data_IF_510510341497
#
_entry.id   IF_510510341497
#
_cell.length_a   1.000
_cell.length_b   1.000
_cell.length_c   1.000
_cell.angle_alpha   90.00
_cell.angle_beta   90.00
_cell.angle_gamma   90.00
#
_symmetry.space_group_name_H-M   'P 1'
#
loop_
_entity.id
_entity.type
_entity.pdbx_description
1 polymer ?
#
# COMPACT_ATOMS: atom_id res chain seq x y z
N UNK A 1 90.08 8.52 -38.93
CA UNK A 1 88.77 8.95 -39.70
C UNK A 1 87.71 8.21 -38.59
N UNK A 2 88.06 9.00 -37.45
CA UNK A 2 86.64 10.49 -36.86
C UNK A 2 85.42 9.79 -36.64
N UNK A 3 85.66 9.55 -35.17
CA UNK A 3 83.89 9.68 -35.04
C UNK A 3 83.44 10.72 -34.27
N UNK A 4 82.30 10.68 -35.18
CA UNK A 4 81.73 12.18 -34.99
C UNK A 4 81.14 12.17 -34.01
N UNK A 5 81.05 13.36 -32.96
CA UNK A 5 79.98 12.90 -31.64
C UNK A 5 78.97 14.46 -31.98
N UNK A 6 77.72 13.78 -31.34
CA UNK A 6 76.65 14.26 -31.49
C UNK A 6 76.10 15.32 -30.43
N UNK A 7 75.89 16.32 -30.83
CA UNK A 7 75.86 17.52 -29.82
C UNK A 7 74.46 17.64 -29.57
N UNK A 8 73.44 16.85 -29.13
CA UNK A 8 71.98 17.37 -29.00
C UNK A 8 72.16 18.40 -28.17
N UNK A 9 71.38 19.41 -28.47
CA UNK A 9 71.17 20.20 -27.72
C UNK A 9 69.86 19.97 -27.17
N UNK A 10 69.60 20.05 -25.83
CA UNK A 10 68.59 19.96 -24.49
C UNK A 10 67.57 21.01 -24.64
N UNK A 11 66.52 20.85 -25.47
CA UNK A 11 65.26 21.88 -25.38
C UNK A 11 65.28 22.10 -24.10
N UNK A 12 64.68 23.45 -23.36
CA UNK A 12 64.22 23.98 -21.92
C UNK A 12 63.06 23.43 -22.04
N UNK A 13 63.39 22.27 -20.89
CA UNK A 13 62.12 21.56 -20.08
C UNK A 13 60.79 23.29 -19.93
N UNK A 14 59.84 23.38 -20.73
CA UNK A 14 58.83 24.70 -19.86
C UNK A 14 58.98 24.07 -18.55
N UNK A 15 58.46 24.53 -17.59
CA UNK A 15 58.68 24.72 -16.05
C UNK A 15 57.50 24.41 -15.68
N UNK A 16 56.77 23.36 -15.12
CA UNK A 16 55.59 23.35 -15.04
C UNK A 16 54.86 23.51 -13.78
N UNK A 17 54.01 24.43 -13.57
CA UNK A 17 53.52 25.32 -12.79
C UNK A 17 53.10 24.32 -11.54
N UNK A 18 53.77 24.76 -10.62
CA UNK A 18 53.46 24.16 -9.52
C UNK A 18 52.19 24.49 -8.85
N UNK A 19 51.24 23.75 -8.30
CA UNK A 19 50.27 24.75 -7.88
C UNK A 19 50.34 24.77 -5.99
N UNK A 20 50.09 26.04 -5.49
CA UNK A 20 50.27 26.25 -3.94
C UNK A 20 49.85 25.41 -3.39
N UNK A 21 49.99 25.07 -2.44
CA UNK A 21 49.07 24.10 -1.10
C UNK A 21 47.79 25.39 -1.27
N UNK A 22 47.88 27.09 -0.66
CA UNK A 22 47.12 27.23 -0.92
C UNK A 22 45.86 27.56 -2.09
N UNK A 23 46.27 27.75 -3.22
CA UNK A 23 45.51 27.13 -4.39
C UNK A 23 44.69 26.16 -4.63
N UNK A 24 45.55 24.98 -3.73
CA UNK A 24 44.44 23.74 -3.76
C UNK A 24 43.62 24.09 -2.57
N UNK A 25 43.68 24.36 -1.48
CA UNK A 25 43.01 24.71 -0.16
C UNK A 25 41.79 25.21 -0.80
N UNK A 26 42.19 26.36 -1.82
CA UNK A 26 40.74 27.40 -1.77
C UNK A 26 39.79 26.96 -2.73
N UNK A 27 40.06 26.16 -3.56
CA UNK A 27 39.34 25.47 -4.67
C UNK A 27 38.74 24.00 -3.50
N UNK A 28 39.43 23.63 -2.64
CA UNK A 28 38.65 22.34 -2.28
C UNK A 28 37.55 23.26 -1.67
N UNK A 29 37.94 24.31 -0.72
CA UNK A 29 36.94 24.67 0.02
C UNK A 29 35.34 25.30 -0.85
N UNK A 30 35.57 25.86 -1.83
CA UNK A 30 34.87 26.20 -2.71
C UNK A 30 34.02 25.26 -3.52
N UNK A 31 34.91 24.04 -3.94
CA UNK A 31 34.27 23.12 -4.01
C UNK A 31 33.15 22.66 -2.86
N UNK A 32 33.42 22.28 -1.57
CA UNK A 32 32.72 22.16 -0.46
C UNK A 32 31.71 22.97 -0.41
N UNK A 33 31.88 23.96 -0.11
CA UNK A 33 30.22 25.14 0.49
C UNK A 33 29.61 24.89 -0.97
N UNK A 34 30.09 24.48 -2.29
CA UNK A 34 29.28 24.05 -3.51
C UNK A 34 28.69 23.13 -3.44
N UNK A 35 29.11 21.71 -3.16
CA UNK A 35 28.54 20.59 -2.81
C UNK A 35 27.23 20.68 -1.72
N UNK A 36 27.70 21.25 -0.40
CA UNK A 36 27.30 21.28 0.83
C UNK A 36 25.68 22.14 0.43
N UNK A 37 25.95 23.41 -0.96
CA UNK A 37 24.48 24.07 -1.10
C UNK A 37 23.95 23.31 -1.65
N UNK A 38 24.35 22.34 -2.71
CA UNK A 38 23.85 21.75 -3.90
C UNK A 38 23.01 20.46 -3.44
N UNK A 39 23.57 19.66 -2.36
CA UNK A 39 23.25 18.04 -1.89
C UNK A 39 21.65 18.80 -1.19
N UNK A 40 20.97 19.47 -0.75
CA UNK A 40 19.74 19.74 0.14
C UNK A 40 18.91 19.52 -0.95
N UNK A 41 19.52 20.98 -1.94
CA UNK A 41 18.64 21.06 -2.85
C UNK A 41 18.43 19.47 -4.41
N UNK A 42 19.33 19.11 -4.29
CA UNK A 42 19.32 18.03 -5.03
C UNK A 42 18.58 16.72 -4.34
N UNK A 43 18.71 16.46 -3.21
CA UNK A 43 17.42 15.52 -2.45
C UNK A 43 16.02 15.83 -2.56
N UNK A 44 16.50 17.65 -2.27
CA UNK A 44 14.33 17.84 -2.01
C UNK A 44 14.23 17.17 -3.79
N UNK A 45 14.62 17.88 -4.38
CA UNK A 45 14.56 17.84 -5.90
C UNK A 45 14.13 16.02 -6.07
N UNK A 46 14.96 15.19 -6.06
CA UNK A 46 14.65 13.71 -6.41
C UNK A 46 13.20 13.36 -5.14
N UNK A 47 13.49 13.84 -4.20
CA UNK A 47 11.90 13.17 -3.53
C UNK A 47 10.66 13.83 -4.16
N UNK A 48 10.63 15.02 -4.82
CA UNK A 48 9.28 15.97 -5.33
C UNK A 48 9.11 14.97 -6.45
N UNK A 49 10.32 14.91 -7.17
CA UNK A 49 9.73 13.57 -8.77
C UNK A 49 9.58 12.11 -7.86
N UNK A 50 10.16 11.44 -6.97
CA UNK A 50 9.36 10.22 -6.30
C UNK A 50 7.90 10.46 -6.11
N UNK A 51 7.37 11.91 -5.47
CA UNK A 51 6.24 11.82 -4.86
C UNK A 51 5.42 11.87 -6.26
N UNK A 52 5.64 12.76 -7.26
CA UNK A 52 5.31 12.88 -8.96
C UNK A 52 4.86 11.74 -8.80
N UNK A 53 5.56 10.72 -8.88
CA UNK A 53 5.40 9.38 -9.83
C UNK A 53 4.72 8.67 -8.61
N UNK A 54 4.42 8.74 -7.29
CA UNK A 54 3.94 8.17 -6.69
C UNK A 54 2.38 8.75 -6.68
N UNK A 55 1.98 9.70 -6.78
CA UNK A 55 0.72 10.32 -7.61
C UNK A 55 0.41 9.76 -8.75
N UNK A 56 1.03 9.58 -9.35
CA UNK A 56 0.85 9.33 -11.25
C UNK A 56 0.02 7.90 -11.05
N UNK A 57 0.98 6.68 -10.14
CA UNK A 57 0.62 5.45 -10.01
C UNK A 57 -0.54 5.66 -9.23
N UNK A 58 -1.09 6.25 -8.32
CA UNK A 58 -1.98 6.29 -7.47
C UNK A 58 -3.62 6.66 -8.67
N UNK A 59 -3.38 7.50 -9.90
CA UNK A 59 -4.30 8.30 -10.57
C UNK A 59 -4.35 6.92 -11.68
N UNK A 60 -3.43 5.96 -12.08
CA UNK A 60 -3.51 5.48 -12.94
C UNK A 60 -4.43 4.16 -11.97
N UNK A 61 -4.21 3.50 -10.99
CA UNK A 61 -4.72 2.43 -9.78
C UNK A 61 -6.65 3.22 -10.11
N UNK A 62 -6.65 4.64 -9.94
CA UNK A 62 -8.06 5.11 -9.32
C UNK A 62 -9.20 5.23 -10.94
N UNK A 63 -8.33 5.49 -12.07
CA UNK A 63 -8.45 6.01 -13.49
C UNK A 63 -9.11 4.37 -13.93
N UNK A 64 -8.00 3.05 -13.47
CA UNK A 64 -8.33 1.84 -13.69
C UNK A 64 -9.87 1.31 -12.49
N UNK A 65 -10.04 1.26 -11.76
CA UNK A 65 -10.96 1.14 -10.67
C UNK A 65 -12.36 2.02 -11.86
N UNK A 66 -12.20 2.99 -12.02
CA UNK A 66 -13.53 3.88 -12.62
C UNK A 66 -13.64 3.37 -14.28
N UNK A 67 -12.69 2.74 -15.12
CA UNK A 67 -13.12 1.94 -15.97
C UNK A 67 -13.81 0.44 -15.56
N UNK A 68 -13.25 -0.16 -14.77
CA UNK A 68 -13.89 -1.43 -14.20
C UNK A 68 -15.05 -1.01 -14.08
N UNK A 69 -15.45 -0.09 -13.13
CA UNK A 69 -16.76 0.32 -12.86
C UNK A 69 -17.51 0.64 -13.95
N UNK A 70 -17.01 1.33 -15.08
CA UNK A 70 -18.13 2.04 -16.42
C UNK A 70 -18.71 0.37 -16.84
N UNK A 71 -17.04 -0.53 -17.33
CA UNK A 71 -18.03 -1.85 -18.03
C UNK A 71 -18.30 -3.00 -16.83
N UNK A 72 -18.53 -2.81 -15.02
CA UNK A 72 -18.80 -3.76 -14.39
C UNK A 72 -20.19 -3.34 -13.88
N UNK A 73 -20.42 -2.18 -13.85
CA UNK A 73 -21.35 -1.37 -13.08
C UNK A 73 -21.15 -1.29 -11.86
N UNK A 74 -19.91 -1.91 -11.05
CA UNK A 74 -19.65 -2.18 -9.12
C UNK A 74 -18.10 -1.60 -9.54
N UNK A 75 -17.78 -1.34 -8.43
CA UNK A 75 -16.30 -1.29 -7.88
C UNK A 75 -15.89 -2.94 -8.13
N UNK A 76 -14.94 -3.00 -8.14
CA UNK A 76 -14.33 -4.47 -7.37
C UNK A 76 -14.29 -4.70 -5.91
N UNK A 77 -14.96 -5.85 -5.46
CA UNK A 77 -14.77 -5.59 -3.72
C UNK A 77 -13.60 -5.84 -3.40
N UNK A 78 -13.17 -5.41 -2.63
CA UNK A 78 -11.49 -5.38 -1.90
C UNK A 78 -11.00 -6.71 -1.37
N UNK A 79 -11.75 -8.37 -1.45
CA UNK A 79 -11.46 -9.04 -1.46
C UNK A 79 -13.16 -9.71 -2.23
N UNK A 80 -12.55 -10.49 -3.36
CA UNK A 80 -13.75 -10.99 -4.01
C UNK A 80 -14.69 -12.39 -3.18
N UNK A 81 -13.80 -13.16 -2.38
CA UNK A 81 -14.71 -14.11 -1.69
C UNK A 81 -14.57 -14.20 0.29
N UNK A 82 -14.77 -15.06 0.39
CA UNK A 82 -14.99 -15.13 2.30
C UNK A 82 -13.40 -16.16 2.31
N UNK A 83 -13.44 -16.27 3.83
CA UNK A 83 -12.80 -16.27 4.22
C UNK A 83 -12.55 -18.07 4.52
N UNK A 84 -13.77 -18.61 4.21
CA UNK A 84 -13.91 -20.03 4.35
C UNK A 84 -15.10 -19.92 5.08
N UNK A 85 -15.37 -19.28 5.77
CA UNK A 85 -16.75 -19.05 6.96
C UNK A 85 -17.97 -19.01 5.72
N UNK A 86 -19.03 -19.26 5.86
CA UNK A 86 -20.39 -18.61 5.38
C UNK A 86 -21.45 -18.15 6.65
N UNK A 87 -22.15 -17.76 6.48
CA UNK A 87 -23.36 -17.00 7.07
C UNK A 87 -23.72 -15.94 7.40
N UNK A 88 -24.32 -15.61 8.77
CA UNK A 88 -25.22 -14.45 8.79
C UNK A 88 -24.21 -13.21 9.49
N UNK A 89 -24.14 -11.79 9.62
CA UNK A 89 -23.19 -11.00 10.12
C UNK A 89 -24.14 -9.68 10.20
N UNK A 90 -24.00 -9.61 11.69
CA UNK A 90 -24.70 -8.48 12.17
C UNK A 90 -24.13 -7.00 11.93
N UNK A 91 -24.25 -6.09 10.95
CA UNK A 91 -23.52 -5.24 11.05
C UNK A 91 -23.79 -4.05 12.02
N UNK A 92 -25.06 -4.18 13.01
CA UNK A 92 -25.07 -3.67 14.66
C UNK A 92 -26.16 -2.12 14.44
N UNK A 93 -26.61 -1.99 13.16
CA UNK A 93 -27.07 -0.87 12.47
C UNK A 93 -28.69 -1.44 12.29
N UNK A 94 -29.26 -2.61 12.55
CA UNK A 94 -30.42 -3.37 12.34
C UNK A 94 -29.99 -3.82 10.53
N UNK A 95 -28.87 -3.84 10.25
CA UNK A 95 -28.72 -4.66 8.93
C UNK A 95 -28.05 -6.04 8.59
N UNK A 96 -28.37 -6.75 7.77
CA UNK A 96 -27.37 -8.06 8.20
C UNK A 96 -27.21 -8.47 7.12
N UNK A 97 -25.42 -9.09 6.80
CA UNK A 97 -25.14 -9.32 5.44
C UNK A 97 -24.80 -10.76 5.31
N UNK A 98 -25.13 -11.41 4.56
CA UNK A 98 -25.67 -12.66 4.07
C UNK A 98 -24.08 -13.59 3.39
N UNK A 99 -23.18 -13.71 3.79
CA UNK A 99 -21.71 -14.26 3.90
C UNK A 99 -22.16 -15.41 2.79
N UNK A 100 -21.80 -15.57 1.71
CA UNK A 100 -22.10 -16.27 0.23
C UNK A 100 -20.44 -17.31 0.23
N UNK A 101 -20.54 -18.59 0.65
CA UNK A 101 -19.46 -19.07 0.37
C UNK A 101 -20.08 -20.59 -1.22
N UNK A 102 -21.23 -19.74 -2.22
CA UNK A 102 -21.19 -20.50 -3.47
C UNK A 102 -20.91 -20.47 -4.30
N UNK A 103 -19.89 -20.59 -5.05
CA UNK A 103 -19.49 -20.01 -6.46
C UNK A 103 -18.13 -20.64 -6.21
N UNK A 104 -17.09 -20.75 -7.48
CA UNK A 104 -15.83 -20.84 -7.99
C UNK A 104 -14.84 -19.64 -7.14
N UNK A 105 -15.26 -18.50 -7.25
CA UNK A 105 -14.63 -17.36 -6.64
C UNK A 105 -14.76 -16.75 -4.96
N UNK A 106 -16.40 -17.55 -4.49
CA UNK A 106 -16.65 -17.55 -3.39
C UNK A 106 -15.70 -17.24 -2.52
N UNK A 107 -14.66 -17.93 -2.34
CA UNK A 107 -13.73 -18.46 -1.09
C UNK A 107 -12.54 -17.55 -1.60
N UNK A 108 -12.67 -16.95 -2.73
CA UNK A 108 -11.21 -16.10 -3.51
C UNK A 108 -10.63 -15.37 -2.72
N UNK A 109 -9.84 -14.92 -2.16
CA UNK A 109 -8.92 -13.86 -1.17
C UNK A 109 -8.23 -12.64 -2.60
N UNK A 110 -8.59 -12.63 -3.60
CA UNK A 110 -7.76 -12.22 -4.55
C UNK A 110 -8.30 -10.68 -4.62
N UNK A 111 -7.63 -9.81 -4.33
CA UNK A 111 -7.67 -8.21 -3.86
C UNK A 111 -8.31 -7.63 -4.70
N UNK A 112 -9.09 -6.29 -4.71
CA UNK A 112 -9.46 -5.30 -6.01
C UNK A 112 -8.47 -4.89 -6.77
N UNK A 113 -6.90 -4.75 -6.61
CA UNK A 113 -5.97 -4.80 -7.41
C UNK A 113 -6.10 -5.80 -8.13
N UNK A 114 -6.03 -6.89 -8.04
CA UNK A 114 -5.96 -8.32 -9.16
C UNK A 114 -6.87 -7.69 -10.40
N UNK A 115 -8.24 -7.39 -9.97
CA UNK A 115 -9.26 -7.09 -10.57
C UNK A 115 -8.98 -6.09 -11.48
N UNK A 116 -8.88 -4.94 -11.54
CA UNK A 116 -8.07 -3.86 -12.08
C UNK A 116 -7.39 -3.81 -13.07
N UNK A 117 -6.13 -5.17 -12.76
CA UNK A 117 -5.20 -5.73 -13.87
C UNK A 117 -5.28 -5.24 -15.21
N UNK A 118 -6.51 -5.80 -15.98
CA UNK A 118 -6.67 -5.53 -17.18
C UNK A 118 -6.56 -3.79 -17.45
N UNK A 119 -7.54 -3.23 -16.75
CA UNK A 119 -7.72 -1.59 -17.11
C UNK A 119 -6.14 -1.20 -16.67
N UNK A 120 -5.11 -1.52 -16.61
CA UNK A 120 -4.05 -1.12 -16.18
C UNK A 120 -3.02 -1.40 -17.41
N UNK A 121 -3.44 -2.29 -18.54
CA UNK A 121 -2.44 -2.81 -19.21
C UNK A 121 -2.18 -3.88 -18.91
N UNK A 122 -2.44 -4.46 -18.13
CA UNK A 122 -1.64 -5.48 -17.71
C UNK A 122 -2.68 -7.45 -17.95
N UNK A 123 -2.94 -7.19 -18.74
CA UNK A 123 -3.94 -8.56 -19.22
C UNK A 123 -3.12 -9.88 -18.91
N UNK A 124 -2.06 -9.50 -19.71
CA UNK A 124 -1.21 -11.16 -19.80
C UNK A 124 -1.10 -11.59 -18.28
N UNK A 125 -0.61 -10.45 -17.08
CA UNK A 125 -0.70 -11.13 -15.96
C UNK A 125 -1.58 -11.53 -14.79
N UNK A 126 -2.86 -10.56 -15.70
CA UNK A 126 -4.54 -11.10 -15.04
C UNK A 126 -4.74 -12.61 -15.74
N UNK A 127 -4.66 -12.97 -16.50
CA UNK A 127 -4.60 -14.16 -17.27
C UNK A 127 -3.69 -15.50 -16.67
N UNK A 128 -2.57 -14.96 -16.40
CA UNK A 128 -1.84 -15.76 -15.84
C UNK A 128 -1.98 -16.31 -14.33
N UNK A 129 -2.90 -15.20 -13.54
CA UNK A 129 -3.52 -15.43 -12.12
C UNK A 129 -4.35 -16.13 -12.20
N UNK A 130 -4.76 -16.04 -13.38
CA UNK A 130 -6.32 -17.29 -13.31
C UNK A 130 -7.22 -16.80 -12.80
N UNK A 131 -7.25 -15.27 -12.49
CA UNK A 131 -8.10 -14.57 -11.20
C UNK A 131 -9.18 -14.59 -11.76
N UNK A 132 -9.54 -15.04 -12.32
CA UNK A 132 -11.54 -15.31 -13.12
C UNK A 132 -12.35 -16.57 -12.91
N UNK A 133 -11.66 -17.75 -12.41
CA UNK A 133 -12.13 -19.13 -12.38
C UNK A 133 -11.16 -19.46 -10.57
N UNK A 134 -9.95 -19.18 -10.15
CA UNK A 134 -9.07 -19.85 -9.70
C UNK A 134 -9.42 -19.16 -8.19
N UNK A 135 -10.08 -19.40 -6.95
CA UNK A 135 -9.69 -19.11 -5.63
C UNK A 135 -8.48 -18.84 -4.96
N UNK A 136 -7.69 -18.29 -5.76
CA UNK A 136 -6.22 -17.82 -5.37
C UNK A 136 -6.40 -16.97 -4.18
N UNK A 137 -5.65 -17.21 -3.18
CA UNK A 137 -5.81 -16.84 -1.51
C UNK A 137 -6.65 -17.57 -0.91
N UNK A 138 -7.10 -18.65 -1.21
CA UNK A 138 -8.14 -19.61 -0.51
C UNK A 138 -8.09 -19.74 0.66
N UNK A 139 -8.71 -20.45 1.30
CA UNK A 139 -8.67 -20.91 2.98
C UNK A 139 -7.30 -21.68 3.65
N UNK A 140 -7.14 -22.57 1.95
CA UNK A 140 -6.40 -23.66 2.34
C UNK A 140 -5.23 -23.39 0.66
N UNK A 141 -4.58 -24.26 0.28
CA UNK A 141 -3.43 -24.14 -0.32
C UNK A 141 -3.43 -24.61 -1.60
N UNK A 142 -4.78 -25.22 -1.68
CA UNK A 142 -4.94 -26.82 -2.83
C UNK A 142 -5.03 -25.94 -4.17
N UNK A 143 -5.85 -24.47 -4.35
CA UNK A 143 -5.02 -23.35 -5.47
C UNK A 143 -3.76 -23.48 -6.14
N UNK A 144 -2.78 -23.88 -5.30
CA UNK A 144 -1.55 -23.41 -5.55
C UNK A 144 -0.74 -24.78 -5.55
N UNK A 145 -1.54 -25.74 -5.06
CA UNK A 145 -1.10 -27.06 -6.16
C UNK A 145 -1.51 -27.48 -7.35
N UNK A 146 -2.81 -26.85 -7.30
CA UNK A 146 -3.64 -27.53 -8.69
C UNK A 146 -2.83 -26.21 -9.88
N UNK A 147 -2.65 -25.43 -9.69
CA UNK A 147 -2.09 -24.10 -10.69
C UNK A 147 -0.60 -23.56 -10.10
N UNK A 148 0.27 -24.39 -9.91
CA UNK A 148 2.00 -24.11 -9.84
C UNK A 148 2.27 -23.35 -10.16
N UNK A 149 1.73 -22.60 -11.53
CA UNK A 149 2.50 -21.39 -12.49
C UNK A 149 2.06 -19.88 -12.07
N UNK A 150 0.70 -19.97 -11.17
CA UNK A 150 0.07 -18.52 -10.65
C UNK A 150 1.16 -18.49 -9.68
N UNK A 151 2.31 -19.42 -9.31
CA UNK A 151 3.13 -18.99 -8.20
C UNK A 151 4.16 -17.72 -9.16
N UNK A 152 4.81 -17.72 -10.22
CA UNK A 152 5.48 -16.69 -10.58
C UNK A 152 4.81 -15.51 -10.78
N UNK A 153 3.72 -15.17 -11.14
CA UNK A 153 2.84 -14.71 -11.57
C UNK A 153 2.38 -13.63 -10.12
N UNK A 154 2.74 -14.51 -8.74
CA UNK A 154 1.95 -13.59 -7.62
C UNK A 154 3.18 -12.87 -6.98
N UNK A 155 4.77 -13.07 -7.61
CA UNK A 155 5.87 -12.62 -7.57
C UNK A 155 6.03 -11.27 -8.65
N UNK A 156 5.23 -10.99 -9.98
CA UNK A 156 5.19 -10.12 -10.31
C UNK A 156 4.27 -8.58 -9.85
N UNK A 157 4.84 -7.99 -8.85
CA UNK A 157 4.17 -6.77 -9.23
C UNK A 157 4.36 -5.75 -10.14
N UNK A 158 3.37 -5.29 -10.34
CA UNK A 158 3.18 -4.02 -11.35
C UNK A 158 3.70 -2.60 -10.91
N UNK A 159 4.94 -2.11 -11.66
CA UNK A 159 5.58 -0.91 -11.09
C UNK A 159 4.41 0.46 -10.79
N UNK A 160 3.73 0.19 -11.27
CA UNK A 160 2.28 1.03 -10.94
C UNK A 160 1.71 0.64 -9.53
N UNK A 161 1.95 -0.34 -8.87
CA UNK A 161 1.76 -0.59 -7.77
C UNK A 161 2.99 -0.80 -6.48
N UNK A 162 3.68 -0.27 -6.92
CA UNK A 162 4.91 0.59 -6.20
C UNK A 162 5.46 2.14 -5.63
N UNK A 163 5.23 2.19 -4.84
CA UNK A 163 5.64 3.60 -4.46
C UNK A 163 7.68 3.78 -4.54
N UNK A 164 7.93 4.70 -5.44
CA UNK A 164 9.96 4.61 -5.36
C UNK A 164 10.27 5.30 -4.08
N UNK A 165 9.12 6.02 -3.46
CA UNK A 165 9.62 6.54 -1.82
C UNK A 165 9.79 5.27 -0.55
N UNK A 166 8.84 4.41 -0.89
CA UNK A 166 8.31 3.26 -0.19
C UNK A 166 9.92 2.75 -0.51
N UNK A 167 10.55 1.74 0.68
CA UNK A 167 11.77 0.74 0.78
C UNK A 167 10.97 -0.57 1.59
N UNK A 168 9.99 -1.11 0.57
CA UNK A 168 9.36 -2.36 -0.18
C UNK A 168 10.65 -2.88 -0.40
N UNK A 169 11.14 -4.06 -0.07
CA UNK A 169 12.17 -5.05 -0.59
C UNK A 169 11.65 -6.35 -0.91
N UNK A 170 11.10 -6.74 -2.19
CA UNK A 170 11.28 -8.06 -2.63
C UNK A 170 10.17 -8.65 -1.60
N UNK A 171 10.09 -9.97 -2.17
CA UNK A 171 9.28 -11.19 -1.68
C UNK A 171 8.94 -10.97 0.03
N UNK A 172 7.69 -11.24 0.27
CA UNK A 172 7.35 -10.52 1.84
C UNK A 172 7.30 -12.09 2.43
N UNK A 173 7.53 -12.90 3.64
CA UNK A 173 7.18 -14.04 4.11
C UNK A 173 6.05 -14.26 5.45
N UNK A 174 5.11 -14.73 5.60
CA UNK A 174 4.12 -14.45 6.29
C UNK A 174 3.56 -15.61 6.05
N UNK A 175 3.48 -15.81 7.81
CA UNK A 175 2.64 -17.35 8.13
C UNK A 175 1.32 -17.65 8.76
N UNK A 176 0.39 -16.08 7.93
CA UNK A 176 -1.21 -16.01 8.23
C UNK A 176 -1.87 -15.86 6.91
N UNK A 177 -1.54 -16.27 5.97
CA UNK A 177 -2.19 -16.44 4.02
C UNK A 177 -1.98 -17.86 3.58
N UNK A 178 -1.58 -18.42 4.64
CA UNK A 178 -1.57 -19.81 4.33
C UNK A 178 -0.49 -20.69 2.66
N UNK A 179 0.61 -19.61 2.32
CA UNK A 179 1.55 -19.51 1.56
C UNK A 179 3.04 -20.26 2.12
N UNK A 180 2.87 -21.13 1.66
CA UNK A 180 4.53 -21.08 2.26
C UNK A 180 5.62 -20.20 1.60
N UNK A 181 6.02 -19.15 1.81
CA UNK A 181 6.83 -18.24 1.55
C UNK A 181 8.43 -18.59 1.64
N UNK A 182 8.71 -19.74 2.18
CA UNK A 182 10.21 -20.95 1.98
C UNK A 182 10.15 -21.05 0.65
N UNK A 183 9.12 -21.14 -0.14
CA UNK A 183 8.82 -21.78 -1.70
C UNK A 183 8.64 -20.91 -2.15
N UNK A 184 7.93 -20.20 -2.21
CA UNK A 184 7.19 -18.91 -3.24
C UNK A 184 7.60 -17.62 -3.09
N UNK A 185 7.83 -17.01 -4.19
CA UNK A 185 7.88 -15.67 -4.02
C UNK A 185 6.30 -14.91 -4.00
N UNK A 186 6.70 -14.35 -3.73
CA UNK A 186 4.73 -13.04 -3.30
C UNK A 186 5.31 -11.91 -3.17
N UNK A 187 5.02 -11.05 -4.52
CA UNK A 187 4.98 -9.48 -4.39
C UNK A 187 4.14 -8.57 -3.80
N UNK A 188 4.90 -7.59 -3.03
CA UNK A 188 4.17 -6.37 -2.34
C UNK A 188 3.74 -5.25 -3.34
N UNK A 189 3.33 -4.35 -2.11
CA UNK A 189 2.40 -3.31 -2.70
C UNK A 189 2.20 -1.95 -1.76
N UNK A 190 2.95 -0.65 -2.57
CA UNK A 190 2.52 0.29 -1.56
C UNK A 190 1.15 0.66 -1.37
N UNK A 191 0.29 0.54 -1.99
CA UNK A 191 -0.89 0.68 -2.44
C UNK A 191 -2.09 0.39 -1.12
N UNK A 192 -3.04 0.47 -0.77
CA UNK A 192 -4.04 0.05 -0.11
C UNK A 192 -5.28 0.80 -0.50
N UNK A 193 -6.78 -0.18 -0.89
CA UNK A 193 -7.77 -0.04 -0.89
C UNK A 193 -8.22 0.35 0.61
N UNK A 194 -9.46 2.17 0.58
CA UNK A 194 -9.59 2.38 2.08
C UNK A 194 -11.03 1.77 2.06
N UNK A 195 -11.02 0.60 3.05
CA UNK A 195 -11.89 0.21 3.77
C UNK A 195 -13.30 0.82 4.36
N UNK A 196 -12.78 2.03 4.93
CA UNK A 196 -13.67 2.71 5.39
C UNK A 196 -13.77 3.37 6.89
N UNK A 197 -14.46 3.35 8.02
CA UNK A 197 -14.17 4.32 8.98
C UNK A 197 -14.44 3.27 10.01
N UNK A 198 -14.43 1.83 10.19
CA UNK A 198 -13.81 0.39 10.99
C UNK A 198 -13.00 0.50 11.16
N UNK A 199 -12.93 0.04 12.71
CA UNK A 199 -11.48 0.32 13.53
C UNK A 199 -11.32 -1.33 13.45
N UNK A 200 -9.85 -2.31 14.04
CA UNK A 200 -9.64 -3.08 14.40
C UNK A 200 -10.21 -3.48 15.58
N UNK A 201 -10.53 -2.40 16.93
CA UNK A 201 -11.36 -3.06 17.74
C UNK A 201 -12.74 -3.63 17.67
N UNK A 202 -13.65 -3.24 16.07
CA UNK A 202 -14.76 -3.80 15.93
C UNK A 202 -14.56 -5.20 15.89
N UNK A 203 -15.64 -6.33 15.73
CA UNK A 203 -15.53 -7.62 15.91
C UNK A 203 -15.35 -7.95 14.42
N UNK A 204 -14.26 -9.29 13.92
CA UNK A 204 -13.88 -9.44 12.60
C UNK A 204 -14.65 -9.69 11.62
N UNK A 205 -16.03 -9.95 11.47
CA UNK A 205 -16.88 -10.21 10.69
C UNK A 205 -17.42 -8.90 9.95
N UNK A 206 -17.93 -8.25 11.52
CA UNK A 206 -18.47 -6.81 10.93
C UNK A 206 -17.73 -5.84 10.17
N UNK A 207 -15.88 -5.91 10.83
CA UNK A 207 -14.83 -5.38 9.50
C UNK A 207 -14.57 -6.32 8.43
N UNK A 208 -15.11 -7.15 8.38
CA UNK A 208 -15.16 -7.73 6.68
C UNK A 208 -16.14 -8.01 6.23
N UNK A 209 -17.42 -7.45 6.61
CA UNK A 209 -18.72 -6.90 6.20
C UNK A 209 -19.29 -6.18 5.49
N UNK A 210 -19.15 -5.50 6.79
CA UNK A 210 -20.15 -4.53 6.91
C UNK A 210 -19.45 -3.25 7.02
N UNK A 211 -17.91 -2.95 6.15
CA UNK A 211 -17.67 -1.92 5.60
C UNK A 211 -18.72 -0.58 5.33
N UNK A 212 -18.57 0.61 6.10
CA UNK A 212 -19.06 1.65 5.64
C UNK A 212 -18.28 2.27 4.31
N UNK A 213 -16.95 2.20 3.89
CA UNK A 213 -16.23 2.65 2.90
C UNK A 213 -16.64 2.03 1.68
N UNK A 214 -16.25 1.82 0.25
CA UNK A 214 -16.45 1.22 -0.98
C UNK A 214 -15.74 -0.05 -1.00
N UNK A 215 -14.66 -0.14 -0.16
CA UNK A 215 -13.44 -1.31 -0.47
C UNK A 215 -13.22 -2.17 0.68
N UNK A 216 -14.41 -3.29 0.60
CA UNK A 216 -14.66 -4.56 1.98
C UNK A 216 -14.80 -5.56 0.94
N UNK A 217 -15.04 -6.64 2.04
CA UNK A 217 -15.07 -8.19 1.60
C UNK A 217 -16.35 -8.20 0.61
N UNK A 218 -16.71 -9.32 -0.73
CA UNK A 218 -17.87 -9.78 -1.53
C UNK A 218 -18.34 -8.59 -2.22
N UNK A 219 -19.21 -7.26 -0.92
CA UNK A 219 -19.74 -6.54 -1.42
C UNK A 219 -19.11 -5.67 -2.79
N UNK A 220 -19.70 -5.27 -4.13
CA UNK A 220 -19.48 -4.67 -4.82
C UNK A 220 -20.45 -3.52 -5.05
N UNK A 221 -19.51 -2.39 -4.48
CA UNK A 221 -20.73 -0.94 -4.23
C UNK A 221 -20.52 -0.19 -5.95
N UNK A 222 -21.49 0.27 -6.20
CA UNK A 222 -21.54 0.77 -7.15
C UNK A 222 -21.42 2.71 -6.97
N UNK A 223 -21.36 3.55 -8.57
CA UNK A 223 -21.30 5.06 -8.03
C UNK A 223 -22.53 5.16 -7.09
N UNK A 224 -23.54 5.19 -7.50
CA UNK A 224 -25.24 5.41 -7.41
C UNK A 224 -25.06 5.01 -5.41
N UNK A 225 -24.17 4.55 -4.85
CA UNK A 225 -23.95 3.97 -3.26
C UNK A 225 -23.51 5.08 -2.50
N UNK A 226 -22.22 5.44 -3.60
CA UNK A 226 -21.53 6.76 -2.81
C UNK A 226 -21.70 8.04 -2.76
N UNK A 227 -22.98 8.48 -2.12
CA UNK A 227 -23.52 9.43 -1.67
C UNK A 227 -23.05 10.80 -0.87
N UNK A 228 -21.45 10.39 -0.58
CA UNK A 228 -20.83 11.84 -0.04
C UNK A 228 -19.87 12.11 -1.39
N UNK A 229 -20.03 11.75 -2.43
CA UNK A 229 -19.67 11.86 -4.30
C UNK A 229 -18.18 11.69 -4.14
N UNK A 230 -17.92 10.62 -5.30
CA UNK A 230 -16.53 10.33 -5.89
C UNK A 230 -15.38 11.32 -5.12
N UNK A 231 -16.15 12.84 -5.30
CA UNK A 231 -14.77 13.70 -5.44
C UNK A 231 -14.03 13.79 -4.13
N UNK A 232 -15.28 13.28 -3.23
CA UNK A 232 -14.99 13.65 -1.42
C UNK A 232 -14.79 11.98 -0.86
N UNK A 233 -14.84 10.80 -1.47
CA UNK A 233 -14.53 9.43 -0.64
C UNK A 233 -12.89 9.18 -1.48
N UNK A 234 -12.21 8.93 -0.19
CA UNK A 234 -10.63 8.40 -0.19
C UNK A 234 -10.80 6.67 -0.35
N UNK A 235 -10.42 6.17 -1.93
CA UNK A 235 -10.43 4.81 -2.42
C UNK A 235 -8.87 4.22 -2.53
N UNK A 236 -8.25 5.10 -2.52
CA UNK A 236 -6.60 4.54 -2.48
C UNK A 236 -5.90 5.66 -1.94
N UNK A 237 -5.13 4.96 -0.96
CA UNK A 237 -3.69 5.51 -0.20
C UNK A 237 -2.98 4.69 -0.35
N UNK A 238 -1.28 5.11 0.64
CA UNK A 238 -0.44 5.11 0.18
C UNK A 238 0.09 3.69 1.82
N UNK A 239 0.75 3.02 1.64
CA UNK A 239 1.51 1.72 2.61
C UNK A 239 2.85 2.13 2.49
N UNK A 240 3.51 2.05 3.83
CA UNK A 240 5.22 1.85 3.53
C UNK A 240 5.37 0.54 5.01
N UNK A 241 6.77 0.02 4.46
CA UNK A 241 7.32 -1.14 4.89
C UNK A 241 6.31 -2.12 4.80
N UNK A 242 5.62 -2.37 3.86
CA UNK A 242 5.13 -3.47 3.33
C UNK A 242 5.22 -4.98 3.65
N UNK A 243 6.58 -5.02 4.34
CA UNK A 243 6.96 -6.04 5.29
C UNK A 243 7.73 -5.93 6.17
N UNK A 244 7.46 -5.27 6.91
CA UNK A 244 7.71 -5.18 8.47
C UNK A 244 7.69 -6.37 9.64
N UNK A 245 8.63 -6.26 10.09
CA UNK A 245 8.62 -7.75 10.94
C UNK A 245 8.94 -7.16 12.32
N UNK A 246 8.34 -7.91 13.29
CA UNK A 246 8.78 -7.84 14.39
C UNK A 246 8.49 -9.11 15.21
N UNK A 247 9.52 -9.44 15.85
CA UNK A 247 9.89 -10.78 16.66
C UNK A 247 9.94 -11.94 15.87
N UNK A 248 10.19 -11.48 14.55
CA UNK A 248 9.61 -13.08 13.61
C UNK A 248 8.24 -13.07 12.98
N UNK A 249 7.82 -11.99 13.58
CA UNK A 249 6.04 -12.21 12.87
C UNK A 249 5.87 -10.52 12.21
N UNK A 250 4.86 -10.64 11.55
CA UNK A 250 4.59 -9.79 10.52
C UNK A 250 3.73 -8.86 11.24
N UNK A 251 4.26 -7.59 11.18
CA UNK A 251 3.00 -6.50 11.79
C UNK A 251 2.48 -5.28 10.90
N UNK A 252 3.26 -5.63 9.59
CA UNK A 252 2.73 -5.47 8.56
C UNK A 252 2.75 -5.81 7.27
N UNK A 253 1.86 -6.13 6.56
CA UNK A 253 2.06 -7.09 5.41
C UNK A 253 0.82 -6.10 4.34
N UNK A 254 1.41 -5.99 3.07
CA UNK A 254 0.59 -5.24 2.26
C UNK A 254 0.82 -6.41 0.64
N UNK A 255 0.29 -7.60 0.68
CA UNK A 255 0.58 -8.55 -0.48
C UNK A 255 -0.35 -7.88 -1.53
N UNK A 256 0.10 -7.21 -2.36
CA UNK A 256 -0.88 -6.83 -3.91
C UNK A 256 -1.88 -7.72 -4.46
N UNK A 257 -2.12 -8.94 -4.29
CA UNK A 257 -2.63 -9.84 -4.62
C UNK A 257 -3.70 -10.24 -3.85
N UNK A 258 -3.75 -9.73 -2.86
CA UNK A 258 -4.73 -9.99 -1.30
C UNK A 258 -5.78 -9.05 -0.77
N UNK A 259 -6.50 -9.46 -0.72
CA UNK A 259 -7.28 -8.99 -0.10
C UNK A 259 -7.47 -9.16 1.40
N UNK A 260 -6.82 -9.06 2.53
CA UNK A 260 -7.33 -9.54 3.73
C UNK A 260 -7.15 -8.87 4.92
N UNK A 261 -8.51 -8.41 5.58
CA UNK A 261 -8.85 -7.09 5.95
C UNK A 261 -8.26 -6.18 6.18
N UNK A 262 -7.17 -5.59 7.54
CA UNK A 262 -6.91 -4.63 7.41
C UNK A 262 -5.45 -4.55 7.44
N UNK A 263 -4.85 -6.36 7.30
CA UNK A 263 -3.88 -6.70 7.16
C UNK A 263 -2.61 -6.96 5.93
N UNK A 264 -3.78 -6.93 4.96
CA UNK A 264 -3.21 -6.36 3.23
C UNK A 264 -3.71 -5.32 2.46
N UNK A 265 -4.02 -5.22 1.54
CA UNK A 265 -4.62 -4.21 0.37
C UNK A 265 -5.54 -3.46 1.01
N UNK A 266 -6.49 -3.50 2.14
CA UNK A 266 -7.15 -2.76 2.67
C UNK A 266 -6.60 -2.02 3.83
N UNK A 267 -7.46 -0.92 4.06
CA UNK A 267 -6.02 -0.11 5.03
C UNK A 267 -7.83 1.00 5.65
N UNK A 268 -7.43 1.04 7.30
CA UNK A 268 -8.51 2.05 7.77
C UNK A 268 -8.23 3.15 7.40
N UNK A 269 -8.84 4.05 8.02
CA UNK A 269 -8.33 5.62 8.54
C UNK A 269 -9.22 6.02 9.62
N UNK A 270 -9.28 4.85 10.09
CA UNK A 270 -9.68 5.10 12.27
C UNK A 270 -8.01 5.23 12.36
N UNK A 271 -6.90 4.84 11.97
CA UNK A 271 -5.64 5.82 13.08
C UNK A 271 -5.64 7.06 12.36
N UNK A 272 -4.67 7.31 13.46
CA UNK A 272 -4.05 9.12 12.79
C UNK A 272 -3.10 8.59 11.68
N UNK A 273 -2.92 8.82 10.32
CA UNK A 273 -2.15 9.45 9.37
C UNK A 273 -0.39 9.30 9.81
N UNK A 274 -0.25 8.47 9.06
CA UNK A 274 1.45 8.23 9.38
C UNK A 274 2.01 7.24 10.77
N UNK A 275 0.42 6.91 11.48
CA UNK A 275 1.09 5.93 12.90
C UNK A 275 2.18 5.25 12.50
N UNK A 276 2.70 4.50 13.01
CA UNK A 276 3.75 3.25 12.65
C UNK A 276 3.08 2.06 12.51
N UNK A 277 2.96 0.62 12.06
CA UNK A 277 2.27 -0.15 11.80
C UNK A 277 2.89 -0.99 13.13
N UNK A 278 1.74 -1.86 13.49
CA UNK A 278 1.83 -2.46 15.15
C UNK A 278 1.56 -1.23 16.36
N UNK A 279 1.65 -0.22 16.10
CA UNK A 279 1.10 0.84 17.55
C UNK A 279 -0.47 0.99 17.67
N UNK A 280 -1.14 1.41 18.49
CA UNK A 280 -2.75 1.21 18.89
C UNK A 280 -2.86 2.45 17.98
N UNK A 281 -2.61 3.53 18.14
CA UNK A 281 -2.89 4.84 16.64
C UNK A 281 -4.52 5.22 17.44
N UNK A 282 -4.75 5.14 18.43
CA UNK A 282 -6.35 5.39 19.12
C UNK A 282 -7.52 4.54 18.71
N UNK A 283 -7.31 3.70 17.41
CA UNK A 283 -7.96 2.54 17.13
C UNK A 283 -7.53 1.35 17.07
N UNK A 284 -6.67 1.11 18.35
CA UNK A 284 -6.46 -0.35 18.19
C UNK A 284 -5.96 -1.05 17.37
N UNK A 285 -4.93 -2.23 17.65
CA UNK A 285 -4.17 -3.08 16.89
C UNK A 285 -5.19 -4.51 16.28
N UNK A 286 -5.07 -4.86 15.57
CA UNK A 286 -6.01 -6.13 15.47
C UNK A 286 -4.38 -6.89 15.57
N UNK A 287 -5.34 -7.88 17.12
CA UNK A 287 -4.15 -8.73 17.41
C UNK A 287 -4.84 -10.46 16.92
N UNK A 288 -3.35 -11.30 16.03
CA UNK A 288 -3.70 -12.65 15.80
C UNK A 288 -5.28 -13.40 16.88
N UNK A 289 -4.98 -14.19 16.80
CA UNK A 289 -5.61 -15.36 17.57
C UNK A 289 -4.83 -16.04 18.28
N UNK A 290 -3.13 -16.07 17.98
CA UNK A 290 -2.50 -16.60 19.35
C UNK A 290 -1.53 -15.24 19.79
N UNK A 291 -2.33 -14.48 19.61
CA UNK A 291 -1.79 -13.17 20.02
C UNK A 291 -0.14 -12.82 19.56
N UNK A 292 0.63 -13.18 18.40
CA UNK A 292 1.78 -13.14 17.90
C UNK A 292 1.89 -11.81 17.12
N UNK A 293 0.87 -11.17 16.14
CA UNK A 293 1.06 -10.33 15.47
C UNK A 293 -0.03 -8.95 16.29
N UNK A 294 0.35 -7.77 15.87
CA UNK A 294 -0.15 -6.39 16.24
C UNK A 294 -0.08 -5.64 14.55
N UNK A 295 -0.91 -5.48 14.45
CA UNK A 295 -1.29 -4.41 12.99
C UNK A 295 -2.19 -3.40 13.47
N UNK A 296 -2.14 -2.41 13.11
CA UNK A 296 -3.41 -1.21 13.22
C UNK A 296 -4.24 -1.32 11.62
N UNK A 297 -3.97 -1.33 10.73
CA UNK A 297 -3.91 -1.28 9.54
C UNK A 297 -4.26 0.59 8.81
N UNK A 298 -3.48 0.78 9.65
CA UNK A 298 -3.43 2.44 9.07
C UNK A 298 -2.65 2.62 8.05
N UNK A 299 -2.71 3.99 7.06
CA UNK A 299 -2.13 4.64 5.94
C UNK A 299 -0.84 5.13 6.49
N UNK A 300 0.15 4.70 5.59
CA UNK A 300 1.42 5.63 5.84
C UNK A 300 2.47 5.79 4.92
N UNK A 301 3.18 6.99 4.93
CA UNK A 301 3.87 7.16 3.78
C UNK A 301 5.58 7.51 4.42
N UNK A 302 5.98 7.21 3.23
CA UNK A 302 8.04 8.12 3.28
C UNK A 302 8.37 9.32 2.96
N UNK A 303 7.23 9.73 2.63
CA UNK A 303 7.19 11.49 2.18
C UNK A 303 6.62 12.11 3.65
N UNK A 304 7.51 13.14 3.25
CA UNK A 304 7.73 14.02 4.26
C UNK A 304 6.44 14.64 4.49
N UNK A 305 5.71 14.60 5.81
CA UNK A 305 4.91 15.53 6.21
C UNK A 305 3.59 14.95 5.83
N UNK A 306 3.21 14.11 5.67
CA UNK A 306 1.91 13.39 4.86
C UNK A 306 2.01 12.22 3.79
N UNK A 307 0.52 12.18 3.46
CA UNK A 307 0.41 10.79 2.14
C UNK A 307 -0.36 10.81 1.35
N UNK A 308 -0.14 10.42 0.28
CA UNK A 308 -0.92 11.03 -0.83
C UNK A 308 -1.88 9.59 -1.14
N UNK A 309 -3.65 10.30 -1.32
CA UNK A 309 -4.73 9.30 -1.35
C UNK A 309 -5.57 9.92 -3.10
N UNK A 310 -5.60 8.82 -3.58
CA UNK A 310 -6.70 9.08 -4.95
C UNK A 310 -8.20 8.62 -4.19
N UNK A 311 -9.14 9.81 -4.78
CA UNK A 311 -10.42 9.88 -4.73
C UNK A 311 -10.92 9.04 -5.45
N UNK A 312 -12.31 8.62 -5.64
CA UNK A 312 -13.09 8.26 -6.13
C UNK A 312 -13.12 9.16 -7.38
N UNK A 313 -13.33 10.10 -8.02
CA UNK A 313 -12.91 10.76 -8.83
C UNK A 313 -11.32 10.97 -9.86
N UNK A 314 -10.73 10.15 -9.31
CA UNK A 314 -9.07 10.23 -9.68
C UNK A 314 -8.53 10.96 -9.51
N UNK A 315 -9.35 12.09 -8.72
CA UNK A 315 -7.95 13.26 -8.16
C UNK A 315 -6.69 12.42 -6.89
N UNK A 316 -5.82 12.99 -7.02
CA UNK A 316 -4.82 12.80 -6.12
C UNK A 316 -4.72 14.09 -5.21
N UNK A 317 -4.18 14.03 -4.10
CA UNK A 317 -4.49 14.76 -2.97
C UNK A 317 -3.39 14.36 -1.74
N UNK A 318 -2.52 15.15 -1.51
CA UNK A 318 -1.73 15.03 -0.59
C UNK A 318 -2.60 15.60 1.25
N UNK A 319 -2.78 14.43 2.04
CA UNK A 319 -3.02 14.94 3.23
C UNK A 319 -2.05 14.90 3.91
N UNK A 320 -1.78 16.02 4.97
CA UNK A 320 -0.77 16.03 5.94
C UNK A 320 -1.06 15.80 7.19
N UNK A 321 0.10 15.35 7.62
CA UNK A 321 0.22 14.72 9.69
C UNK A 321 -0.76 15.63 10.32
N UNK A 322 -0.89 16.49 10.31
CA UNK A 322 -2.01 17.90 11.09
C UNK A 322 -3.45 17.51 10.90
N UNK A 323 -3.50 16.26 9.94
CA UNK A 323 -4.99 16.13 9.67
C UNK A 323 -5.85 16.24 10.51
N UNK A 324 -6.94 16.69 11.19
CA UNK A 324 -8.12 16.32 11.94
C UNK A 324 -8.50 14.63 11.40
N UNK A 325 -8.03 14.05 13.20
CA UNK A 325 -8.44 12.13 12.90
C UNK A 325 -10.15 12.11 12.48
N UNK A 326 -11.06 12.97 12.99
CA UNK A 326 -12.15 13.01 12.08
C UNK A 326 -12.60 13.29 11.09
N UNK A 327 -11.70 14.13 11.01
CA UNK A 327 -11.82 14.67 9.33
C UNK A 327 -11.55 13.92 8.29
N UNK A 328 -10.34 12.94 8.57
CA UNK A 328 -9.74 11.85 7.97
C UNK A 328 -10.45 10.69 8.10
N UNK A 329 -10.92 10.22 8.96
CA UNK A 329 -11.72 9.08 9.35
C UNK A 329 -13.19 9.38 8.15
N UNK A 330 -13.85 10.80 8.73
CA UNK A 330 -14.83 10.95 7.15
C UNK A 330 -14.82 10.38 6.22
N UNK A 331 -13.90 11.21 5.09
CA UNK A 331 -13.24 10.96 3.89
C UNK A 331 -13.45 9.21 3.67
N UNK A 332 -13.27 8.28 4.17
CA UNK A 332 -13.17 7.13 3.92
C UNK A 332 -15.12 6.63 3.89
N UNK A 333 -15.83 7.21 4.38
CA UNK A 333 -17.26 6.78 4.46
C UNK A 333 -18.20 7.33 3.10
N UNK A 334 -18.37 6.62 2.67
CA UNK A 334 -19.13 6.51 1.61
C UNK A 334 -20.44 7.75 1.28
N UNK A 335 -21.52 7.12 2.28
CA UNK A 335 -22.70 7.86 2.40
C UNK A 335 -22.83 8.23 3.93
N UNK A 336 -21.71 8.93 4.65
CA UNK A 336 -21.93 9.39 5.87
C UNK A 336 -22.27 10.78 5.88
N UNK A 337 -22.21 11.58 5.15
CA UNK A 337 -23.15 12.90 4.74
C UNK A 337 -21.44 13.85 5.20
N UNK A 338 -20.29 13.26 5.34
CA UNK A 338 -19.11 14.09 5.69
C UNK A 338 -19.07 13.86 7.10
N UNK A 339 -19.92 13.00 7.90
CA UNK A 339 -20.21 13.28 9.69
C UNK A 339 -19.25 11.67 10.08
N UNK A 340 -17.58 12.28 10.04
CA UNK A 340 -17.21 10.70 10.48
C UNK A 340 -17.59 10.58 12.60
N UNK A 341 -17.62 9.41 12.62
CA UNK A 341 -17.85 8.88 13.65
C UNK A 341 -19.12 9.37 14.46
N UNK A 342 -20.01 8.21 14.00
CA UNK A 342 -21.57 7.73 15.14
C UNK A 342 -21.27 6.63 15.96
N UNK A 343 -20.05 5.47 15.71
CA UNK A 343 -20.22 4.23 16.07
C UNK A 343 -18.58 4.10 16.78
N UNK A 344 -17.90 4.45 17.50
CA UNK A 344 -16.91 4.31 18.38
C UNK A 344 -17.37 3.60 19.14
N UNK A 345 -18.13 2.36 19.56
CA UNK A 345 -18.42 1.91 20.20
C UNK A 345 -17.74 1.66 21.50
N UNK A 346 -18.74 2.62 22.92
CA UNK A 346 -18.40 2.50 24.05
C UNK A 346 -18.48 1.31 24.62
N UNK A 347 -17.92 0.36 24.76
CA UNK A 347 -17.18 -0.94 25.68
C UNK A 347 -17.03 -0.55 26.47
N UNK A 348 -18.52 -0.66 27.35
CA UNK A 348 -18.87 -0.58 28.79
C UNK A 348 -17.60 -1.13 29.28
N UNK A 349 -16.57 -0.02 29.90
CA UNK A 349 -16.06 -0.23 31.44
C UNK A 349 -17.27 -0.22 32.38
N UNK A 350 -17.61 -1.25 32.51
CA UNK A 350 -18.44 -1.81 33.74
C UNK A 350 -17.38 -2.19 34.44
N UNK A 351 -17.18 -1.54 35.96
CA UNK A 351 -16.26 -1.77 37.23
C UNK A 351 -16.58 -2.84 37.41
N UNK A 352 -16.58 -4.13 38.09
CA UNK A 352 -16.17 -4.55 39.08
C UNK A 352 -15.62 -4.55 40.21
N UNK A 353 -15.89 -3.28 41.11
CA UNK A 353 -15.70 -3.68 42.29
C UNK A 353 -15.86 -5.18 43.48
N UNK A 354 -14.95 -5.71 43.41
CA UNK A 354 -14.64 -6.74 44.74
C UNK A 354 -13.45 -7.20 44.64
#
# INVERSE_FOLDING_TARGET
MTMKANNGRLAPMAAKRAFTLVELLVVIAIIGVLVALLLPAVQAAREAARRMQCTNNQKNIALALLNYEGSKKNFPAARLGTDGSGGTVDCGNGETYVVSTSGPLARSGASALVMILPYMEQQALFDALHADNVPIWGPDTAWLTAYPEIANALAQTPDAYICPSDSIRGVFAEWAHNVNTSQYSIGLGSYANVLGTLTPRSAFATIKFCGDGVFFYQRKIGIREITDGMSNTLFVGEVRDANLMDGGKAVNSNIWSHGNRMQSTMRTTATPLNTYPGLDGGAGVIEELDGSAKSNGGFASHHPGGCNFAYGDGRVVFLTDSIDLATYTAMAGRSDGGQGLTNLGTGNTGGSGR
#
